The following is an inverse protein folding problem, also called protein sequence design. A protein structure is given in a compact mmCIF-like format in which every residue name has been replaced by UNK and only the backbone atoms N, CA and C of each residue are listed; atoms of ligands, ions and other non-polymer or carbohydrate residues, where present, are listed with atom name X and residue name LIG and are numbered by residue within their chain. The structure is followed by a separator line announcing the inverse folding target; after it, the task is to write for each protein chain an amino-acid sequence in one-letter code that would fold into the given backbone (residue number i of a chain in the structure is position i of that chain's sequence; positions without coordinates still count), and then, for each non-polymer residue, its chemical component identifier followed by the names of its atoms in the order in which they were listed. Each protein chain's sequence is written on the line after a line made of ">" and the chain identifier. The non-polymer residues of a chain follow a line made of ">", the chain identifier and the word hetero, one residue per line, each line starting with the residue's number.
data_IF_391559587207
#
_entry.id   IF_391559587207
#
_cell.length_a   1.000
_cell.length_b   1.000
_cell.length_c   1.000
_cell.angle_alpha   90.00
_cell.angle_beta   90.00
_cell.angle_gamma   90.00
#
_symmetry.space_group_name_H-M   'P 1'
#
loop_
_entity.id
_entity.type
_entity.pdbx_description
1 polymer ?
#
# COMPACT_ATOMS: atom_id res chain seq x y z
N UNK A 1 -30.03 -9.21 -15.72
CA UNK A 1 -29.31 -9.75 -16.32
C UNK A 1 -27.53 -9.09 -17.00
N UNK A 2 -26.88 -9.13 -16.07
CA UNK A 2 -25.37 -8.65 -16.48
C UNK A 2 -24.60 -9.80 -16.66
N UNK A 3 -24.18 -9.29 -18.10
CA UNK A 3 -22.97 -10.06 -19.33
C UNK A 3 -21.98 -9.87 -18.46
N UNK A 4 -21.16 -11.06 -17.86
CA UNK A 4 -20.08 -11.77 -17.82
C UNK A 4 -18.94 -11.93 -18.83
N UNK A 5 -18.48 -10.68 -19.32
CA UNK A 5 -17.52 -11.25 -20.87
C UNK A 5 -16.34 -11.61 -19.64
N UNK A 6 -16.27 -13.19 -19.67
CA UNK A 6 -14.30 -14.27 -19.63
C UNK A 6 -14.00 -13.19 -21.00
N UNK A 7 -12.75 -12.89 -20.59
CA UNK A 7 -11.72 -12.83 -21.17
C UNK A 7 -10.15 -13.70 -21.40
N UNK A 8 -10.37 -14.55 -22.48
CA UNK A 8 -9.66 -15.65 -22.23
C UNK A 8 -8.57 -15.50 -23.22
N UNK A 9 -8.38 -14.25 -23.52
CA UNK A 9 -6.47 -14.40 -24.61
C UNK A 9 -5.89 -13.22 -24.02
N UNK A 10 -4.62 -13.42 -23.02
CA UNK A 10 -3.74 -12.38 -22.66
C UNK A 10 -3.02 -11.82 -23.89
N UNK A 11 -3.23 -11.94 -25.49
CA UNK A 11 -2.66 -11.24 -26.29
C UNK A 11 -3.88 -9.88 -26.97
N UNK A 12 -4.74 -9.56 -26.46
CA UNK A 12 -6.02 -8.49 -27.14
C UNK A 12 -6.00 -6.92 -26.24
N UNK A 13 -5.28 -7.04 -25.46
CA UNK A 13 -5.29 -5.57 -25.02
C UNK A 13 -3.82 -4.44 -25.00
N UNK A 14 -4.28 -3.52 -25.89
CA UNK A 14 -3.50 -2.88 -26.74
C UNK A 14 -3.95 -1.88 -26.85
N UNK A 15 -3.79 -1.32 -25.16
CA UNK A 15 -4.45 -0.48 -24.57
C UNK A 15 -3.74 0.91 -25.80
N UNK A 16 -3.08 1.00 -26.13
CA UNK A 16 -2.63 2.18 -27.06
C UNK A 16 -3.00 2.65 -28.24
N UNK A 17 -3.83 1.37 -28.84
CA UNK A 17 -4.33 0.67 -30.17
C UNK A 17 -5.85 1.33 -30.27
N UNK A 18 -6.51 1.23 -28.20
CA UNK A 18 -8.02 1.39 -28.13
C UNK A 18 -8.36 2.69 -28.05
N UNK A 19 -7.54 3.56 -28.14
CA UNK A 19 -7.70 5.88 -27.80
C UNK A 19 -8.36 5.62 -26.41
N UNK A 20 -7.94 4.54 -25.25
CA UNK A 20 -8.44 4.62 -23.75
C UNK A 20 -7.37 5.74 -22.75
N UNK A 21 -7.48 7.26 -23.31
CA UNK A 21 -6.52 7.38 -22.32
C UNK A 21 -7.22 7.08 -21.04
N UNK A 22 -6.50 5.96 -20.10
CA UNK A 22 -6.82 6.07 -18.71
C UNK A 22 -5.76 7.10 -18.09
N UNK A 23 -6.99 7.40 -16.94
CA UNK A 23 -6.86 7.84 -15.62
C UNK A 23 -6.20 7.34 -14.62
N UNK A 24 -4.59 7.86 -14.12
CA UNK A 24 -3.90 7.09 -13.18
C UNK A 24 -4.46 6.91 -11.83
N UNK A 25 -5.14 7.79 -11.55
CA UNK A 25 -5.87 8.40 -9.96
C UNK A 25 -6.79 7.01 -10.08
N UNK A 26 -7.78 7.39 -11.39
CA UNK A 26 -9.22 6.31 -11.61
C UNK A 26 -8.87 5.15 -11.61
N UNK A 27 -7.48 4.86 -11.97
CA UNK A 27 -7.10 3.25 -12.13
C UNK A 27 -6.51 2.46 -10.75
N UNK A 28 -6.00 3.54 -9.80
CA UNK A 28 -5.15 3.05 -8.66
C UNK A 28 -6.60 3.10 -8.08
N UNK A 29 -7.97 4.00 -8.03
CA UNK A 29 -8.65 3.86 -7.07
C UNK A 29 -10.16 2.33 -7.41
N UNK A 30 -10.31 2.43 -8.68
CA UNK A 30 -10.39 0.75 -8.98
C UNK A 30 -9.92 -0.55 -8.86
N UNK A 31 -8.37 -0.46 -8.44
CA UNK A 31 -7.38 -1.29 -7.99
C UNK A 31 -7.46 -1.89 -6.53
N UNK A 32 -7.45 -3.24 -6.37
CA UNK A 32 -7.84 -3.62 -4.95
C UNK A 32 -6.16 -3.89 -4.41
N UNK A 33 -5.54 -4.35 -5.13
CA UNK A 33 -3.96 -4.29 -4.95
C UNK A 33 -3.10 -3.51 -5.93
N UNK A 34 -1.98 -3.00 -4.94
CA UNK A 34 -0.83 -2.02 -5.91
C UNK A 34 0.47 -2.25 -5.48
N UNK A 35 1.20 -3.04 -6.14
CA UNK A 35 2.44 -3.52 -6.13
C UNK A 35 3.34 -2.23 -6.12
N UNK A 36 3.97 -2.27 -4.49
CA UNK A 36 4.47 -1.46 -4.52
C UNK A 36 6.07 -1.84 -4.05
N UNK A 37 7.06 -1.91 -5.28
CA UNK A 37 8.44 -2.13 -5.10
C UNK A 37 9.42 -1.09 -4.25
N UNK A 38 10.42 -1.59 -3.11
CA UNK A 38 11.23 -0.51 -2.81
C UNK A 38 11.71 0.43 -3.86
N UNK A 39 11.72 2.05 -3.41
CA UNK A 39 12.50 2.79 -4.43
C UNK A 39 14.07 2.67 -4.10
N UNK A 40 14.40 3.99 -5.31
CA UNK A 40 15.92 3.98 -4.89
C UNK A 40 16.44 4.92 -3.76
N UNK A 41 15.38 5.70 -2.76
CA UNK A 41 15.50 6.21 -1.67
C UNK A 41 14.86 4.99 -0.84
N UNK A 42 14.74 5.83 0.78
CA UNK A 42 14.35 5.07 1.84
C UNK A 42 12.95 5.27 1.70
N UNK A 43 12.01 5.00 0.49
CA UNK A 43 10.73 5.27 0.40
C UNK A 43 10.67 5.19 -0.64
N UNK A 44 9.05 4.89 -1.63
CA UNK A 44 8.56 4.94 -2.87
C UNK A 44 7.11 5.46 -2.80
N UNK A 45 6.69 6.53 -3.22
CA UNK A 45 5.89 7.28 -3.51
C UNK A 45 4.61 6.74 -3.80
N UNK A 46 4.71 5.52 -4.61
CA UNK A 46 3.83 4.67 -4.54
C UNK A 46 2.62 4.00 -3.93
N UNK A 47 4.08 3.87 -2.19
CA UNK A 47 3.45 3.63 -1.26
C UNK A 47 2.09 4.80 -0.75
N UNK A 48 2.54 5.84 -0.40
CA UNK A 48 1.90 7.22 -0.33
C UNK A 48 0.37 6.74 -1.60
N UNK A 49 0.32 6.95 -3.06
CA UNK A 49 -0.88 7.20 -3.41
C UNK A 49 -1.62 5.87 -3.29
N UNK A 50 -0.86 4.53 -2.80
CA UNK A 50 -1.76 3.27 -2.28
C UNK A 50 -2.63 3.41 -1.21
N UNK A 51 -1.94 3.98 -0.77
CA UNK A 51 -2.11 4.31 0.46
C UNK A 51 -3.77 5.20 0.15
N UNK A 52 -3.54 6.50 -0.06
CA UNK A 52 -4.58 7.15 -0.49
C UNK A 52 -5.68 6.94 -1.29
N UNK A 53 -5.23 5.88 -2.25
CA UNK A 53 -6.30 5.40 -3.44
C UNK A 53 -7.21 4.22 -2.22
N UNK A 54 -6.81 3.80 -1.54
CA UNK A 54 -7.32 2.33 -0.85
C UNK A 54 -7.25 1.33 -1.35
N UNK A 55 -6.15 1.88 -2.14
CA UNK A 55 -5.75 0.17 -2.92
C UNK A 55 -4.41 -0.50 -1.62
N UNK A 56 -4.78 -1.71 -1.25
CA UNK A 56 -3.66 -2.55 -0.42
C UNK A 56 -2.74 -2.58 -1.24
N UNK A 57 -1.26 -1.80 -0.44
CA UNK A 57 -0.25 -2.08 -1.28
C UNK A 57 0.43 -3.35 -0.77
N UNK A 58 1.02 -3.94 -1.81
CA UNK A 58 1.77 -5.33 -1.84
C UNK A 58 3.36 -4.38 -1.65
N UNK A 59 3.93 -4.68 -0.77
CA UNK A 59 5.11 -4.55 -0.36
C UNK A 59 6.30 -5.60 -1.13
N UNK A 60 7.03 -5.14 -2.04
CA UNK A 60 7.96 -5.71 -3.23
C UNK A 60 9.28 -5.37 -1.93
N UNK A 61 9.63 -6.05 -1.01
CA UNK A 61 10.45 -5.21 -0.22
C UNK A 61 10.92 -6.35 1.09
N UNK A 62 12.40 -6.64 1.12
CA UNK A 62 12.88 -7.68 2.43
C UNK A 62 13.36 -6.67 3.57
N UNK A 63 13.48 -5.72 3.59
CA UNK A 63 14.15 -4.61 4.51
C UNK A 63 13.42 -3.36 4.45
N UNK A 64 12.41 -3.18 4.41
CA UNK A 64 11.92 -1.78 4.69
C UNK A 64 11.06 -1.55 5.75
N UNK A 65 12.26 -0.65 6.59
CA UNK A 65 11.46 0.16 7.75
C UNK A 65 10.30 1.31 7.08
N UNK A 66 9.29 1.04 7.47
CA UNK A 66 8.05 1.70 7.30
C UNK A 66 7.82 2.66 8.08
N UNK A 67 7.16 3.59 7.51
CA UNK A 67 6.54 4.90 8.34
C UNK A 67 6.11 4.89 9.84
N UNK A 68 6.79 5.53 10.63
CA UNK A 68 5.86 4.96 12.21
C UNK A 68 5.87 3.74 12.42
N UNK A 69 6.50 2.38 12.17
CA UNK A 69 6.35 1.11 12.41
C UNK A 69 6.21 0.69 13.95
N UNK A 70 6.85 1.72 14.78
CA UNK A 70 6.66 2.05 16.26
C UNK A 70 5.68 2.17 17.06
N UNK A 71 4.39 2.62 15.79
CA UNK A 71 3.31 2.76 16.15
C UNK A 71 1.93 2.77 15.24
N UNK A 72 2.36 1.69 14.23
CA UNK A 72 1.69 1.37 13.00
C UNK A 72 1.78 0.19 13.35
N UNK A 73 1.22 -0.87 13.06
CA UNK A 73 1.09 -2.45 12.86
C UNK A 73 0.40 -2.30 11.38
N UNK A 74 1.40 -2.24 10.75
CA UNK A 74 1.38 -2.53 8.90
C UNK A 74 1.34 -3.76 8.61
N UNK A 75 0.95 -4.77 9.27
CA UNK A 75 0.37 -6.51 8.72
C UNK A 75 -1.28 -6.02 8.48
N UNK A 76 -1.92 -4.77 9.26
CA UNK A 76 -3.43 -4.68 9.23
C UNK A 76 -3.50 -3.93 8.13
N UNK A 77 -2.15 -3.18 7.50
CA UNK A 77 -2.65 -2.67 6.06
C UNK A 77 -2.06 -2.84 4.63
N UNK A 78 -1.02 -3.82 5.23
CA UNK A 78 -0.32 -3.90 3.89
C UNK A 78 -0.09 -5.75 4.06
N UNK A 79 0.57 -5.97 2.39
CA UNK A 79 1.07 -7.67 2.25
C UNK A 79 2.51 -7.44 1.85
N UNK A 80 3.06 -8.28 2.17
CA UNK A 80 5.08 -7.96 2.10
C UNK A 80 4.86 -9.51 1.20
N UNK A 81 5.39 -9.24 -0.03
CA UNK A 81 5.80 -9.99 -1.03
C UNK A 81 7.66 -10.33 -0.90
N UNK A 82 8.23 -11.47 -1.33
CA UNK A 82 9.50 -11.54 -1.18
C UNK A 82 10.29 -10.60 -2.56
N UNK A 83 11.28 -10.21 -2.57
CA UNK A 83 11.67 -9.92 -3.58
C UNK A 83 12.08 -10.90 -5.14
N UNK A 84 12.47 -11.94 -4.41
CA UNK A 84 13.03 -12.51 -5.43
C UNK A 84 11.82 -13.43 -6.08
N UNK A 85 10.83 -13.43 -5.58
CA UNK A 85 9.00 -14.28 -5.81
C UNK A 85 8.25 -13.33 -6.32
N UNK A 86 8.82 -11.98 -6.63
CA UNK A 86 7.43 -11.77 -8.05
C UNK A 86 6.76 -12.33 -8.64
N UNK A 87 7.18 -13.29 -9.34
CA UNK A 87 6.41 -14.49 -9.62
C UNK A 87 5.24 -14.94 -9.05
N UNK A 88 4.85 -15.32 -8.00
CA UNK A 88 4.08 -15.94 -6.85
C UNK A 88 2.91 -14.80 -6.21
N UNK A 89 3.30 -13.49 -6.65
CA UNK A 89 2.68 -12.69 -6.07
C UNK A 89 0.97 -12.82 -6.16
N UNK A 90 0.92 -13.15 -7.46
CA UNK A 90 -0.62 -13.16 -8.43
C UNK A 90 -1.24 -14.15 -7.34
N UNK A 91 -0.50 -15.17 -7.05
CA UNK A 91 -1.03 -16.59 -5.80
C UNK A 91 -0.99 -16.00 -4.43
N UNK A 92 -0.52 -15.43 -3.86
CA UNK A 92 -0.34 -14.85 -2.92
C UNK A 92 -1.83 -14.13 -2.63
N UNK A 93 -2.10 -13.04 -3.49
CA UNK A 93 -2.88 -12.18 -3.54
C UNK A 93 -4.62 -12.74 -3.99
N UNK A 94 -4.25 -13.94 -4.97
CA UNK A 94 -5.67 -14.66 -4.65
C UNK A 94 -5.83 -15.45 -3.91
N UNK A 95 -4.94 -15.99 -2.79
CA UNK A 95 -4.87 -16.39 -1.72
C UNK A 95 -5.62 -15.70 -0.72
N UNK A 96 -6.06 -14.52 -0.76
CA UNK A 96 -6.22 -14.03 0.16
C UNK A 96 -8.02 -13.60 0.51
N UNK A 97 -8.63 -14.19 2.09
CA UNK A 97 -9.98 -13.66 1.86
C UNK A 97 -10.48 -12.60 1.41
N UNK A 98 -11.91 -12.59 1.00
CA UNK A 98 -12.72 -11.14 0.51
C UNK A 98 -12.83 -10.04 1.83
N UNK A 99 -12.96 -11.00 2.97
CA UNK A 99 -12.85 -10.34 4.56
C UNK A 99 -11.94 -9.89 4.65
N UNK A 100 -10.33 -10.06 4.77
CA UNK A 100 -9.46 -9.99 4.57
C UNK A 100 -8.94 -8.84 3.68
N UNK A 101 -9.27 -8.93 2.73
CA UNK A 101 -9.46 -7.75 1.89
C UNK A 101 -10.29 -6.53 2.51
N UNK A 102 -11.30 -6.89 2.79
CA UNK A 102 -11.81 -5.52 3.30
C UNK A 102 -11.24 -5.16 4.27
N UNK A 103 -10.86 -5.96 5.53
CA UNK A 103 -10.27 -4.98 6.54
C UNK A 103 -8.74 -4.45 6.37
N UNK A 104 -8.21 -5.18 5.38
CA UNK A 104 -6.88 -3.95 4.25
C UNK A 104 -7.02 -2.84 4.37
N UNK A 105 -8.00 -2.63 3.35
CA UNK A 105 -8.83 -1.35 2.53
C UNK A 105 -9.00 -0.54 3.64
N UNK A 106 -9.75 -1.08 4.21
CA UNK A 106 -10.29 -0.09 5.53
C UNK A 106 -9.05 0.38 6.39
N UNK A 107 -7.97 -0.38 7.04
CA UNK A 107 -7.05 -0.07 7.73
C UNK A 107 -6.46 0.81 6.30
N UNK A 108 -6.23 1.26 5.50
CA UNK A 108 -5.07 1.52 4.59
C UNK A 108 -5.89 2.77 4.76
N UNK A 109 -7.22 3.51 4.33
CA UNK A 109 -7.84 4.38 4.25
C UNK A 109 -7.89 5.15 5.81
N UNK A 110 -8.10 4.52 7.24
CA UNK A 110 -7.74 4.83 8.06
C UNK A 110 -6.87 5.22 8.38
N UNK A 111 -5.14 4.86 8.13
CA UNK A 111 -3.88 5.52 8.30
C UNK A 111 -3.74 5.98 7.37
N UNK A 112 -4.12 6.64 6.16
CA UNK A 112 -3.70 7.66 5.07
C UNK A 112 -4.66 8.73 6.02
N UNK A 113 -6.01 8.51 6.55
CA UNK A 113 -6.61 10.04 7.07
C UNK A 113 -5.84 10.44 8.58
N UNK A 114 -5.61 9.28 9.01
CA UNK A 114 -5.08 9.90 10.08
C UNK A 114 -3.62 10.01 9.92
N UNK A 115 -2.44 9.91 9.09
CA UNK A 115 -1.68 10.26 9.47
C UNK A 115 -0.35 10.87 8.26
N UNK A 116 -1.27 10.38 7.30
CA UNK A 116 -0.75 10.98 5.76
C UNK A 116 -1.46 11.78 4.52
N UNK A 117 -2.58 12.27 4.94
CA UNK A 117 -3.36 12.75 4.20
C UNK A 117 -3.20 14.30 3.79
N UNK A 118 -2.03 14.81 5.00
CA UNK A 118 -1.38 16.10 4.60
C UNK A 118 -0.32 16.19 5.05
N UNK A 119 0.34 17.56 4.54
CA UNK A 119 1.84 17.55 5.37
C UNK A 119 1.61 17.50 6.51
N UNK A 120 0.95 18.95 6.64
CA UNK A 120 0.44 18.74 8.58
C UNK A 120 0.65 17.75 9.54
N UNK A 121 -0.37 16.57 9.02
CA UNK A 121 -0.85 15.25 9.80
C UNK A 121 0.80 14.93 9.71
N UNK A 122 1.56 14.63 8.83
CA UNK A 122 2.90 13.52 8.80
C UNK A 122 3.97 14.13 9.48
N UNK A 123 3.82 15.92 10.18
CA UNK A 123 4.73 17.32 10.73
C UNK A 123 4.48 16.63 12.41
N UNK A 124 3.19 16.36 12.47
CA UNK A 124 2.87 15.89 13.65
C UNK A 124 3.21 15.13 14.34
N UNK A 125 2.46 13.75 13.36
CA UNK A 125 3.17 12.60 13.66
C UNK A 125 4.52 12.12 13.76
N UNK A 126 5.32 12.67 12.98
CA UNK A 126 6.76 13.27 13.11
C UNK A 126 7.12 13.42 14.41
N UNK A 127 6.32 14.40 15.12
CA UNK A 127 6.94 15.24 16.61
C UNK A 127 6.74 14.40 17.57
N UNK A 128 5.24 13.99 17.09
CA UNK A 128 4.84 12.20 18.44
C UNK A 128 5.82 12.08 18.31
N UNK A 129 6.10 11.07 17.19
CA UNK A 129 7.13 9.62 17.28
C UNK A 129 8.43 10.10 17.61
N UNK A 130 9.40 11.02 17.45
CA UNK A 130 10.73 11.50 18.18
C UNK A 130 10.08 11.66 19.77
N UNK A 131 8.88 13.04 19.71
CA UNK A 131 8.95 12.53 21.51
C UNK A 131 9.05 11.39 22.40
N UNK A 132 7.88 10.63 21.55
CA UNK A 132 7.96 8.92 22.24
C UNK A 132 8.76 8.65 22.55
N UNK A 133 9.93 8.29 21.68
CA UNK A 133 11.24 8.11 21.33
C UNK A 133 12.41 8.17 22.06
N UNK A 134 12.11 9.93 22.30
CA UNK A 134 13.16 10.52 23.55
C UNK A 134 12.36 10.06 24.51
N UNK A 135 11.46 9.64 25.11
CA UNK A 135 10.83 9.35 26.52
C UNK A 135 11.33 8.09 26.89
N UNK A 136 10.85 6.76 25.84
CA UNK A 136 11.70 5.59 26.23
C UNK A 136 13.31 5.96 26.09
N UNK A 137 13.60 6.55 25.44
CA UNK A 137 15.44 6.66 25.83
C UNK A 137 15.72 7.13 27.43
N UNK A 138 14.85 7.85 27.80
CA UNK A 138 14.95 8.44 29.26
C UNK A 138 15.01 7.33 30.06
N UNK A 139 13.14 6.82 30.19
CA UNK A 139 13.35 5.60 30.79
C UNK A 139 14.14 4.56 31.06
N UNK A 140 15.03 4.18 29.99
CA UNK A 140 16.17 3.31 29.89
C UNK A 140 17.85 3.97 30.71
N UNK A 141 17.76 4.95 30.87
CA UNK A 141 19.19 5.61 31.24
C UNK A 141 18.67 6.02 32.55
N UNK A 142 17.73 6.03 33.02
CA UNK A 142 17.26 6.62 34.77
C UNK A 142 17.17 5.14 35.66
#
# INVERSE_FOLDING_TARGET
>A
MAKLKLLTSWTAFNPVASGLEYDYGTLLQNSTFCLVPRGRRLGSFRFLEALQAGCIPVLLSNAWVLPFESKIDWKQAAIWADERLLLQVPDIVRSISAERIFALRQQTQVLWERYFGSIEKIVFTTFEATQQQLKLWRDREG
#
